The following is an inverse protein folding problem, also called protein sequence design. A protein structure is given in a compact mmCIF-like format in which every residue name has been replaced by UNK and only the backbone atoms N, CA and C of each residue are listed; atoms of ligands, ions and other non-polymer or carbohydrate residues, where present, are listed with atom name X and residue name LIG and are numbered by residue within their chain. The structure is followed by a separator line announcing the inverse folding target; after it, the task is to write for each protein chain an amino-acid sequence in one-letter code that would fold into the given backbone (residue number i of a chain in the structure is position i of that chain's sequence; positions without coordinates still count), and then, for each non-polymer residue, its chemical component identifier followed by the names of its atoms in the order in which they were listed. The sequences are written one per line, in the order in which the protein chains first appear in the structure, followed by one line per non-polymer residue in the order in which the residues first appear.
data_IF_146528474588
#
_entry.id   IF_146528474588
#
_cell.length_a   1.000
_cell.length_b   1.000
_cell.length_c   1.000
_cell.angle_alpha   90.00
_cell.angle_beta   90.00
_cell.angle_gamma   90.00
#
_symmetry.space_group_name_H-M   'P 1'
#
loop_
_entity.id
_entity.type
_entity.pdbx_description
1 polymer ?
#
# COMPACT_ATOMS: atom_id res chain seq x y z
N UNK A 1 4.70 2.37 -1.66
CA UNK A 1 5.12 2.36 -3.11
C UNK A 1 6.04 0.69 -2.95
N UNK A 2 6.87 0.77 -2.84
CA UNK A 2 8.21 -0.57 -2.41
C UNK A 2 7.06 -1.43 -2.60
N UNK A 3 6.65 -1.47 -1.60
CA UNK A 3 5.67 -3.16 -1.07
C UNK A 3 4.85 -3.27 -2.32
N UNK A 4 4.06 -2.15 -2.45
CA UNK A 4 3.01 -2.66 -3.81
C UNK A 4 4.04 -3.32 -5.65
N UNK A 5 5.00 -2.40 -5.75
CA UNK A 5 5.77 -2.96 -6.63
C UNK A 5 6.21 -4.24 -7.07
N UNK A 6 6.30 -4.59 -5.48
CA UNK A 6 7.17 -5.84 -4.85
C UNK A 6 5.86 -6.62 -5.27
N UNK A 7 4.46 -6.59 -4.68
CA UNK A 7 3.82 -7.78 -5.12
C UNK A 7 3.47 -8.31 -6.82
N UNK A 8 4.06 -7.32 -7.50
CA UNK A 8 3.72 -7.11 -8.73
C UNK A 8 5.14 -7.70 -9.77
N UNK A 9 6.35 -8.10 -8.49
CA UNK A 9 7.80 -8.67 -9.17
C UNK A 9 7.44 -10.03 -9.22
N UNK A 10 8.62 -10.07 -10.37
CA UNK A 10 9.00 -12.09 -10.07
C UNK A 10 9.95 -12.38 -8.64
N UNK A 11 9.56 -13.24 -8.05
CA UNK A 11 10.34 -14.04 -6.90
C UNK A 11 9.99 -13.16 -5.51
N UNK A 12 11.36 -12.74 -4.81
CA UNK A 12 10.97 -12.26 -3.44
C UNK A 12 11.80 -11.35 -3.41
N UNK A 13 10.98 -10.29 -2.76
CA UNK A 13 11.59 -8.73 -2.11
C UNK A 13 11.61 -8.90 -0.81
N UNK A 14 13.10 -8.30 -0.17
CA UNK A 14 13.22 -7.95 0.87
C UNK A 14 13.33 -6.80 1.42
N UNK A 15 12.76 -6.06 2.18
CA UNK A 15 13.04 -5.19 2.82
C UNK A 15 13.47 -4.98 4.13
N UNK A 16 14.82 -4.25 4.08
CA UNK A 16 14.96 -3.85 6.14
C UNK A 16 15.35 -2.91 6.19
N UNK A 17 15.93 -2.51 7.60
CA UNK A 17 16.72 -0.94 7.58
C UNK A 17 16.02 0.39 8.23
N UNK A 18 14.12 -0.10 7.86
CA UNK A 18 12.93 0.51 8.24
C UNK A 18 12.66 0.86 9.17
N UNK A 19 12.98 0.95 10.75
CA UNK A 19 12.71 0.63 11.44
C UNK A 19 11.98 1.87 12.01
N UNK A 20 12.18 2.75 11.28
CA UNK A 20 11.42 4.10 11.51
C UNK A 20 9.86 4.27 11.10
N UNK A 21 10.38 3.59 10.23
CA UNK A 21 8.52 3.75 9.50
C UNK A 21 7.71 3.36 10.28
N UNK A 22 7.63 2.98 11.60
CA UNK A 22 7.08 2.15 12.56
C UNK A 22 6.70 2.93 13.34
N UNK A 23 7.19 4.45 13.73
CA UNK A 23 6.47 5.61 14.84
C UNK A 23 6.33 6.79 13.75
N UNK A 24 5.94 6.42 12.97
CA UNK A 24 5.47 7.73 11.61
C UNK A 24 4.26 8.15 12.02
N UNK A 25 3.29 9.04 11.16
CA UNK A 25 1.98 9.06 10.99
C UNK A 25 1.09 8.22 11.56
N UNK A 26 1.52 6.56 10.97
CA UNK A 26 1.17 5.68 11.62
C UNK A 26 2.17 4.66 11.53
N UNK A 27 1.91 3.03 12.24
CA UNK A 27 3.42 2.03 11.77
C UNK A 27 2.76 1.58 10.34
N UNK A 28 3.85 2.27 9.54
CA UNK A 28 3.41 2.17 7.88
C UNK A 28 4.12 0.67 7.57
N UNK A 29 4.66 0.05 7.98
CA UNK A 29 5.26 -1.14 8.30
C UNK A 29 3.97 -2.09 8.12
N UNK A 30 3.46 -2.20 9.48
CA UNK A 30 2.41 -2.90 10.30
C UNK A 30 0.93 -2.40 8.94
N UNK A 31 0.75 -1.39 8.71
CA UNK A 31 -0.32 -0.62 7.53
C UNK A 31 -0.32 -1.42 6.44
N UNK A 32 1.21 -1.01 5.77
CA UNK A 32 0.79 -1.48 4.63
C UNK A 32 0.72 -3.40 4.25
N UNK A 33 1.23 -3.72 5.25
CA UNK A 33 1.44 -5.45 5.37
C UNK A 33 -0.11 -5.55 5.17
N UNK A 34 -0.49 -5.16 6.71
CA UNK A 34 -2.26 -5.54 6.90
C UNK A 34 -3.09 -5.31 5.34
N UNK A 35 -2.98 -4.14 5.11
CA UNK A 35 -4.18 -4.02 4.04
C UNK A 35 -3.37 -4.60 2.37
N UNK A 36 -2.36 -4.64 1.98
CA UNK A 36 -1.95 -5.34 0.95
C UNK A 36 -2.56 -7.33 1.39
N UNK A 37 -2.17 -7.60 2.37
CA UNK A 37 -2.71 -8.87 2.94
C UNK A 37 -4.13 -9.40 2.80
N UNK A 38 -4.98 -8.25 3.01
CA UNK A 38 -6.52 -8.27 2.56
C UNK A 38 -6.73 -8.66 1.39
N UNK A 39 -5.90 -7.57 0.45
CA UNK A 39 -5.88 -7.50 -1.10
C UNK A 39 -5.33 -8.88 -1.98
N UNK A 40 -5.19 -9.79 -0.97
CA UNK A 40 -4.56 -11.24 -1.64
C UNK A 40 -3.24 -11.26 -1.46
N UNK A 41 -2.13 -10.54 -1.26
CA UNK A 41 -0.62 -10.62 -1.20
C UNK A 41 0.26 -11.64 -0.73
N UNK A 42 1.21 -11.90 -1.04
CA UNK A 42 2.05 -12.78 0.18
C UNK A 42 2.96 -11.82 0.68
N UNK A 43 2.47 -11.27 1.39
CA UNK A 43 3.19 -10.24 2.26
C UNK A 43 3.61 -10.43 4.03
N UNK A 44 4.73 -10.60 4.04
CA UNK A 44 4.97 -10.84 5.57
C UNK A 44 6.16 -9.71 6.14
N UNK A 45 5.28 -9.08 7.62
CA UNK A 45 5.93 -8.31 8.06
C UNK A 45 6.99 -8.63 8.71
N UNK A 46 8.20 -7.54 9.40
CA UNK A 46 9.43 -7.92 9.57
C UNK A 46 9.23 -6.77 10.87
N UNK A 47 10.42 -6.61 11.89
CA UNK A 47 10.34 -5.38 13.18
C UNK A 47 11.19 -4.45 11.83
N UNK A 48 11.48 -4.58 11.10
CA UNK A 48 13.11 -3.34 10.50
C UNK A 48 12.02 -3.50 9.14
N UNK A 49 10.86 -3.59 8.78
CA UNK A 49 10.08 -4.13 7.23
C UNK A 49 9.87 -5.02 6.86
N UNK A 50 9.53 -5.94 5.66
CA UNK A 50 8.54 -6.86 5.45
C UNK A 50 9.44 -7.42 4.19
N UNK A 51 8.89 -8.62 3.66
CA UNK A 51 8.59 -9.40 3.25
C UNK A 51 8.07 -9.93 1.76
N UNK A 52 8.52 -9.56 0.56
CA UNK A 52 6.99 -10.17 -0.24
C UNK A 52 7.40 -11.11 -1.57
N UNK A 53 6.61 -12.11 -1.58
CA UNK A 53 6.80 -12.65 -2.42
C UNK A 53 5.71 -12.63 -4.19
N UNK A 54 6.22 -12.38 -4.68
CA UNK A 54 5.26 -12.39 -6.13
C UNK A 54 5.59 -13.06 -7.21
N UNK A 55 4.99 -12.76 -8.07
CA UNK A 55 3.77 -11.98 -8.50
C UNK A 55 2.80 -12.84 -8.03
N UNK A 56 1.52 -11.49 -7.06
CA UNK A 56 0.57 -11.86 -6.54
C UNK A 56 -0.97 -10.92 -7.72
N UNK A 57 -1.46 -11.49 -7.50
CA UNK A 57 -2.62 -11.00 -8.41
C UNK A 57 -3.72 -10.32 -7.03
N UNK A 58 -3.87 -9.05 -7.09
CA UNK A 58 -4.45 -8.82 -6.25
C UNK A 58 -6.02 -8.63 -6.57
N UNK A 59 -6.45 -8.61 -5.17
CA UNK A 59 -8.25 -8.76 -5.22
C UNK A 59 -8.69 -7.10 -4.68
N UNK A 60 -9.90 -7.16 -5.22
CA UNK A 60 -10.14 -5.18 -4.46
C UNK A 60 -11.03 -5.92 -3.08
N UNK A 61 -10.55 -4.68 -2.57
CA UNK A 61 -11.21 -5.00 -0.81
C UNK A 61 -11.08 -4.01 -0.11
N UNK A 62 -11.74 -3.59 1.23
CA UNK A 62 -11.95 -2.53 1.92
C UNK A 62 -10.91 -2.48 2.67
N UNK A 63 -9.76 -1.22 2.43
CA UNK A 63 -8.39 -1.12 3.38
C UNK A 63 -8.96 0.22 4.01
N UNK A 64 -8.37 0.32 4.90
CA UNK A 64 -7.75 1.18 5.91
C UNK A 64 -6.31 2.51 5.84
N UNK A 65 -6.59 3.82 5.48
CA UNK A 65 -5.23 4.16 5.20
C UNK A 65 -5.02 5.17 6.65
N UNK A 66 -5.40 4.75 7.55
CA UNK A 66 -5.04 5.04 9.52
C UNK A 66 -4.60 6.22 8.95
N UNK A 67 -5.44 7.55 8.32
CA UNK A 67 -5.04 8.78 7.76
C UNK A 67 -3.79 9.30 7.63
N UNK A 68 -2.92 8.35 7.41
CA UNK A 68 -1.44 8.25 6.79
C UNK A 68 -1.69 8.40 5.27
N UNK A 69 -1.36 9.61 4.50
CA UNK A 69 -1.37 9.99 3.00
C UNK A 69 -0.39 9.18 1.92
N UNK A 70 0.59 8.42 2.62
CA UNK A 70 1.34 7.85 1.89
C UNK A 70 0.93 6.37 2.18
N UNK A 71 0.29 6.03 3.06
CA UNK A 71 -0.35 4.69 2.51
C UNK A 71 -1.64 4.54 2.20
N UNK A 72 -2.62 6.05 2.47
CA UNK A 72 -3.47 5.95 1.39
C UNK A 72 -3.42 6.25 -0.42
N UNK A 73 -2.28 6.69 -0.93
CA UNK A 73 -1.52 6.82 -2.12
C UNK A 73 -1.33 5.23 -2.30
N UNK A 74 -0.41 4.77 -1.52
CA UNK A 74 -0.25 3.35 -1.91
C UNK A 74 -1.31 2.97 -2.14
N UNK A 75 -2.28 2.49 -1.46
CA UNK A 75 -2.76 1.83 -1.71
C UNK A 75 -4.27 2.12 -2.95
N UNK A 76 -4.57 3.39 -3.43
CA UNK A 76 -4.49 3.47 -3.85
C UNK A 76 -4.18 3.68 -5.94
N UNK A 77 -3.11 3.62 -5.47
CA UNK A 77 -1.80 2.58 -6.57
C UNK A 77 -1.69 0.64 -6.80
N UNK A 78 -2.03 0.35 -5.80
CA UNK A 78 -2.28 -0.90 -5.69
C UNK A 78 -3.99 -1.39 -6.16
N UNK A 79 -4.87 -0.96 -5.58
CA UNK A 79 -6.32 -0.74 -6.38
C UNK A 79 -6.48 -0.58 -7.74
N UNK A 80 -5.47 0.10 -8.57
CA UNK A 80 -5.32 0.34 -9.56
C UNK A 80 -5.04 -1.65 -10.72
N UNK A 81 -4.23 -2.21 -9.64
CA UNK A 81 -3.76 -3.43 -10.33
C UNK A 81 -4.36 -4.27 -10.04
N UNK A 82 -5.83 -4.25 -9.04
CA UNK A 82 -6.25 -5.13 -8.18
C UNK A 82 -7.53 -5.20 -9.15
N UNK A 83 -7.93 -6.76 -9.04
CA UNK A 83 -9.43 -7.49 -10.07
C UNK A 83 -10.47 -7.37 -8.48
N UNK A 84 -11.51 -6.18 -9.31
CA UNK A 84 -12.40 -6.26 -8.63
C UNK A 84 -12.38 -4.67 -7.80
N UNK A 85 -13.52 -4.09 -6.98
CA UNK A 85 -13.73 -2.64 -6.27
C UNK A 85 -12.46 -3.01 -5.18
N UNK A 86 -11.96 -1.62 -4.70
CA UNK A 86 -11.49 -1.35 -3.49
C UNK A 86 -11.99 -0.56 -3.33
N UNK A 87 -12.28 -0.39 -1.81
CA UNK A 87 -12.42 1.24 -1.19
C UNK A 87 -11.41 1.72 -0.62
N UNK A 88 -10.80 2.68 -0.13
CA UNK A 88 -10.01 2.97 1.05
C UNK A 88 -10.67 4.24 2.22
N UNK A 89 -11.02 3.43 3.27
CA UNK A 89 -11.43 4.85 3.88
C UNK A 89 -10.30 5.76 4.50
N UNK A 90 -10.97 7.02 4.70
CA UNK A 90 -10.39 7.85 5.01
C UNK A 90 -9.18 8.54 4.39
N UNK A 91 -9.22 8.57 2.54
CA UNK A 91 -8.24 9.01 1.65
C UNK A 91 -8.41 10.36 1.07
N UNK A 92 -9.30 11.44 2.24
CA UNK A 92 -9.34 12.67 2.22
C UNK A 92 -8.15 12.97 2.93
N UNK A 93 -6.89 12.10 3.10
CA UNK A 93 -5.49 12.71 4.51
C UNK A 93 -5.04 12.87 3.27
N UNK A 94 -4.89 12.49 1.75
CA UNK A 94 -3.96 12.72 0.54
C UNK A 94 -3.83 14.09 0.28
N UNK A 95 -4.44 14.75 0.52
CA UNK A 95 -4.61 16.62 0.12
C UNK A 95 -3.62 17.32 1.39
N UNK A 96 -3.36 16.83 2.41
CA UNK A 96 -2.51 17.33 3.11
C UNK A 96 -1.23 17.23 2.61
N UNK A 97 -0.67 16.40 1.83
CA UNK A 97 0.44 15.97 0.89
C UNK A 97 0.87 16.25 -0.63
N UNK A 98 -0.21 16.06 -1.27
CA UNK A 98 -0.87 16.03 -2.93
C UNK A 98 -1.72 16.61 -2.83
N UNK A 99 -2.57 17.58 -3.18
CA UNK A 99 -3.99 18.38 -3.29
C UNK A 99 -4.02 17.79 -4.71
N UNK A 100 -5.01 17.51 -5.12
CA UNK A 100 -5.82 16.82 -6.35
C UNK A 100 -4.68 15.34 -6.69
N UNK A 101 -4.42 14.87 -6.33
CA UNK A 101 -3.66 13.48 -6.40
C UNK A 101 -4.64 12.79 -7.09
N UNK A 102 -6.03 12.58 -6.75
CA UNK A 102 -7.32 11.24 -7.58
C UNK A 102 -7.57 11.99 -8.75
N UNK A 103 -7.62 13.34 -8.86
CA UNK A 103 -8.29 14.20 -10.42
C UNK A 103 -6.74 13.94 -11.35
N UNK A 104 -5.06 13.92 -11.28
CA UNK A 104 -4.46 13.21 -11.73
C UNK A 104 -4.17 11.76 -12.11
N UNK A 105 -4.18 10.80 -10.84
CA UNK A 105 -4.62 9.60 -10.93
C UNK A 105 -5.66 9.05 -12.01
N UNK A 106 -6.79 9.66 -12.23
CA UNK A 106 -7.88 9.02 -13.10
C UNK A 106 -7.88 10.25 -14.49
N UNK A 107 -6.77 10.83 -14.72
CA UNK A 107 -6.40 11.40 -15.82
C UNK A 107 -5.47 10.22 -16.92
N UNK A 108 -4.55 9.61 -15.61
CA UNK A 108 -3.25 8.74 -16.88
C UNK A 108 -4.39 7.25 -16.99
N UNK A 109 -5.35 6.66 -16.51
CA UNK A 109 -6.24 5.78 -16.54
C UNK A 109 -7.21 5.85 -18.09
#
# INVERSE_FOLDING_TARGET
FIAVAATQAQGKTVVGGAKELRVKETDRIKAIVSELKKMGADIKEKEDGFIVEGPSKLKGAVCESYNDHRIAMSLAVAALLAEGKTVIKNSECIDISFPGFEKILQNLI
#
